data_IF_375162608234
#
_entry.id   IF_375162608234
#
_cell.length_a   1.000
_cell.length_b   1.000
_cell.length_c   1.000
_cell.angle_alpha   90.00
_cell.angle_beta   90.00
_cell.angle_gamma   90.00
#
_symmetry.space_group_name_H-M   'P 1'
#
loop_
_entity.id
_entity.type
_entity.pdbx_description
1 polymer ?
#
# COMPACT_ATOMS: atom_id res chain seq x y z
N UNK A 1 10.00 -11.27 -26.42
CA UNK A 1 10.31 -11.06 -25.07
C UNK A 1 9.69 -9.13 -25.29
N UNK A 2 8.57 -8.66 -25.11
CA UNK A 2 8.23 -7.35 -24.88
C UNK A 2 9.06 -6.92 -23.96
N UNK A 3 10.01 -5.56 -24.21
CA UNK A 3 10.30 -4.56 -22.73
C UNK A 3 8.50 -4.27 -22.73
N UNK A 4 8.42 -4.62 -21.47
CA UNK A 4 7.63 -4.15 -20.88
C UNK A 4 7.84 -2.36 -20.27
N UNK A 5 6.81 -2.11 -20.79
CA UNK A 5 7.68 -0.36 -20.59
C UNK A 5 7.23 -0.29 -19.03
N UNK A 6 8.12 -0.04 -17.92
CA UNK A 6 8.30 0.05 -16.29
C UNK A 6 8.54 1.81 -16.15
N UNK A 7 7.78 2.27 -15.07
CA UNK A 7 8.22 3.07 -14.72
C UNK A 7 7.96 2.79 -13.13
N UNK A 8 9.28 3.88 -12.46
CA UNK A 8 9.28 3.51 -10.99
C UNK A 8 9.23 4.58 -10.25
N UNK A 9 8.33 4.80 -9.17
CA UNK A 9 8.09 5.73 -8.55
C UNK A 9 8.84 5.49 -6.95
N UNK A 10 8.49 6.30 -6.22
CA UNK A 10 9.34 6.73 -5.15
C UNK A 10 8.35 7.45 -3.91
N UNK A 11 8.44 6.33 -2.99
CA UNK A 11 7.47 7.13 -1.85
C UNK A 11 8.71 6.99 -0.62
N UNK A 12 9.02 8.34 0.28
CA UNK A 12 9.37 8.86 1.14
C UNK A 12 8.87 7.77 2.59
N UNK A 13 9.55 7.07 3.38
CA UNK A 13 9.22 6.34 4.45
C UNK A 13 9.30 7.48 5.76
N UNK A 14 8.30 7.19 6.51
CA UNK A 14 8.69 8.51 8.17
C UNK A 14 9.79 8.01 8.80
N UNK A 15 10.17 6.65 8.90
CA UNK A 15 11.36 6.37 9.58
C UNK A 15 11.81 4.96 8.98
N UNK A 16 13.19 4.52 9.16
CA UNK A 16 14.15 3.24 8.82
C UNK A 16 13.62 1.89 9.35
N UNK A 17 12.88 1.74 10.22
CA UNK A 17 12.13 0.71 10.91
C UNK A 17 11.46 0.36 10.39
N UNK A 18 10.53 1.11 9.44
CA UNK A 18 9.19 0.41 8.88
C UNK A 18 9.53 -0.76 8.13
N UNK A 19 8.37 -1.58 8.36
CA UNK A 19 8.20 -2.69 7.26
C UNK A 19 7.42 -3.39 6.22
N UNK A 20 7.69 -3.36 5.30
CA UNK A 20 6.36 -3.79 3.91
C UNK A 20 5.02 -4.92 4.54
N UNK A 21 6.04 -5.36 5.10
CA UNK A 21 5.53 -7.19 5.39
C UNK A 21 4.79 -6.66 6.54
N UNK A 22 5.28 -5.70 7.08
CA UNK A 22 4.64 -5.58 8.73
C UNK A 22 2.74 -4.88 8.40
N UNK A 23 3.19 -3.92 7.73
CA UNK A 23 1.73 -3.02 7.07
C UNK A 23 0.93 -3.70 5.95
N UNK A 24 1.43 -4.65 5.06
CA UNK A 24 0.65 -5.60 4.34
C UNK A 24 -0.11 -6.53 5.11
N UNK A 25 0.56 -7.15 5.54
CA UNK A 25 0.22 -8.58 5.95
C UNK A 25 -0.69 -8.46 7.74
N UNK A 26 -0.98 -6.94 8.12
CA UNK A 26 -1.30 -6.75 9.28
C UNK A 26 -2.52 -7.23 9.38
N UNK A 27 -3.47 -7.40 8.85
CA UNK A 27 -4.28 -8.55 9.40
C UNK A 27 -4.97 -8.74 7.68
N UNK A 28 -6.27 -10.01 7.70
CA UNK A 28 -6.59 -10.73 6.13
C UNK A 28 -6.94 -9.90 5.51
N UNK A 29 -7.29 -8.31 5.40
CA UNK A 29 -7.63 -7.68 4.21
C UNK A 29 -6.55 -7.88 2.60
N UNK A 30 -5.38 -7.94 3.10
CA UNK A 30 -4.40 -8.14 1.85
C UNK A 30 -4.75 -9.35 1.19
N UNK A 31 -5.34 -10.18 1.58
CA UNK A 31 -5.96 -11.71 0.67
C UNK A 31 -6.84 -11.67 0.05
N UNK A 32 -7.67 -10.60 -0.27
CA UNK A 32 -8.72 -10.34 -0.85
C UNK A 32 -8.43 -9.63 -1.87
N UNK A 33 -9.06 -10.46 -3.20
CA UNK A 33 -8.83 -9.89 -4.67
C UNK A 33 -9.02 -7.86 -4.66
N UNK A 34 -7.97 -7.38 -5.42
CA UNK A 34 -7.41 -8.03 -6.63
C UNK A 34 -5.98 -7.68 -5.66
N UNK A 35 -5.80 -7.88 -4.50
CA UNK A 35 -4.08 -8.24 -3.69
C UNK A 35 -3.57 -9.20 -4.29
N UNK A 36 -1.98 -9.12 -3.90
CA UNK A 36 -1.40 -10.50 -4.09
C UNK A 36 -0.14 -9.70 -3.77
N UNK A 37 -0.03 -11.03 -2.56
CA UNK A 37 1.38 -10.65 -1.57
C UNK A 37 2.31 -11.74 -2.26
N UNK A 38 3.35 -11.39 -2.19
CA UNK A 38 4.13 -12.24 -2.41
C UNK A 38 5.96 -12.91 -1.46
N UNK A 39 5.36 -13.80 -0.76
CA UNK A 39 6.21 -13.91 0.29
C UNK A 39 7.80 -14.14 0.05
N UNK A 40 8.83 -14.17 -1.30
CA UNK A 40 9.24 -14.56 -1.56
C UNK A 40 10.58 -13.57 -1.79
N UNK A 41 9.56 -13.00 -2.30
CA UNK A 41 9.92 -11.30 -3.28
C UNK A 41 9.46 -9.71 -2.03
N UNK A 42 9.05 -10.54 -1.11
CA UNK A 42 8.61 -9.60 -0.07
C UNK A 42 7.54 -8.20 -0.58
N UNK A 43 6.75 -8.61 -1.79
CA UNK A 43 6.30 -7.55 -2.49
C UNK A 43 4.89 -7.65 -2.31
N UNK A 44 4.14 -6.83 -2.29
CA UNK A 44 2.98 -6.65 -2.91
C UNK A 44 2.32 -5.94 -4.36
N UNK A 45 1.38 -6.53 -4.93
CA UNK A 45 1.45 -6.58 -6.19
C UNK A 45 -0.18 -6.05 -6.09
N UNK A 46 -0.96 -5.01 -7.28
CA UNK A 46 -2.21 -5.20 -7.76
C UNK A 46 -2.39 -4.20 -8.69
N UNK A 47 -4.07 -4.24 -9.45
CA UNK A 47 -4.09 -2.90 -10.22
C UNK A 47 -4.30 -1.64 -9.44
N UNK A 48 -3.95 -0.34 -9.61
CA UNK A 48 -4.22 0.88 -9.20
C UNK A 48 -5.08 1.60 -10.25
N UNK A 49 -5.53 2.72 -10.05
CA UNK A 49 -6.39 3.50 -10.90
C UNK A 49 -5.04 4.82 -11.04
N UNK A 50 -5.48 4.70 -12.31
CA UNK A 50 -4.30 6.36 -12.94
C UNK A 50 -5.13 7.62 -12.62
N UNK A 51 -6.45 7.52 -12.86
CA UNK A 51 -7.53 8.88 -12.45
C UNK A 51 -8.88 8.21 -13.02
N UNK A 52 -9.76 8.99 -11.95
CA UNK A 52 -11.14 9.54 -12.41
C UNK A 52 -11.15 10.87 -13.20
N UNK A 53 -11.37 10.84 -14.43
CA UNK A 53 -11.85 12.24 -14.90
C UNK A 53 -12.71 12.78 -14.27
N UNK A 54 -12.79 13.73 -13.93
CA UNK A 54 -13.42 14.79 -13.16
C UNK A 54 -14.90 15.19 -13.79
N UNK A 55 -15.06 15.18 -15.30
CA UNK A 55 -15.88 15.20 -16.29
C UNK A 55 -16.50 13.74 -16.64
N UNK A 56 -16.24 12.61 -16.56
CA UNK A 56 -16.60 11.40 -16.99
C UNK A 56 -16.18 11.17 -18.42
N UNK A 57 -15.65 11.98 -19.03
CA UNK A 57 -15.40 11.29 -20.44
C UNK A 57 -14.21 10.36 -20.75
N UNK A 58 -13.55 10.04 -20.09
CA UNK A 58 -12.47 9.53 -20.16
C UNK A 58 -12.74 7.71 -19.56
N UNK A 59 -12.33 7.15 -20.09
CA UNK A 59 -12.68 5.73 -19.28
C UNK A 59 -11.90 5.17 -18.13
N UNK A 60 -12.12 4.36 -17.19
CA UNK A 60 -10.82 4.22 -16.34
C UNK A 60 -9.87 3.82 -16.41
N UNK A 61 -8.82 4.08 -16.39
CA UNK A 61 -7.82 3.66 -16.54
C UNK A 61 -7.24 2.97 -15.51
N UNK A 62 -6.39 1.63 -15.76
CA UNK A 62 -5.84 0.84 -14.71
C UNK A 62 -5.10 0.51 -14.81
N UNK A 63 -3.69 1.09 -14.15
CA UNK A 63 -2.17 -0.09 -14.26
C UNK A 63 -1.73 -1.27 -13.06
N UNK A 64 -1.04 -2.18 -13.20
CA UNK A 64 -0.16 -3.14 -12.56
C UNK A 64 0.35 -2.30 -11.61
N UNK A 65 0.40 -2.51 -10.20
CA UNK A 65 1.85 -1.84 -9.61
C UNK A 65 2.46 -2.60 -8.76
N UNK A 66 3.16 -2.89 -8.91
CA UNK A 66 4.16 -3.73 -7.52
C UNK A 66 4.93 -2.87 -6.59
N UNK A 67 4.59 -3.12 -5.30
CA UNK A 67 5.00 -2.00 -4.18
C UNK A 67 6.26 -3.09 -3.25
N UNK A 68 7.51 -2.96 -3.53
CA UNK A 68 8.02 -3.04 -2.92
C UNK A 68 9.54 -2.42 -1.96
N UNK A 69 10.10 -3.30 -1.29
CA UNK A 69 10.52 -2.19 0.36
C UNK A 69 12.28 -2.55 -0.12
N UNK A 70 13.27 -2.14 -1.06
CA UNK A 70 14.47 -2.38 -0.78
C UNK A 70 15.30 -1.99 0.32
N UNK A 71 16.63 -3.30 0.21
CA UNK A 71 17.30 -2.73 1.36
C UNK A 71 18.35 -1.81 1.17
N UNK A 72 18.49 -0.94 0.22
CA UNK A 72 19.67 0.34 -0.23
C UNK A 72 19.68 0.94 -0.17
N UNK A 73 17.72 1.26 -0.05
CA UNK A 73 16.87 2.81 0.23
C UNK A 73 15.87 2.52 1.47
N UNK A 74 16.48 1.95 2.55
CA UNK A 74 15.13 2.06 3.60
C UNK A 74 14.31 2.89 4.00
N UNK A 75 14.94 4.37 3.54
CA UNK A 75 13.62 5.10 3.86
C UNK A 75 13.13 5.69 3.00
N UNK A 76 13.23 4.65 1.78
CA UNK A 76 11.84 4.34 0.86
C UNK A 76 11.43 3.46 0.19
N UNK A 77 10.26 3.35 0.00
CA UNK A 77 9.09 2.23 -0.66
C UNK A 77 9.16 2.70 -2.17
N UNK A 78 8.93 1.92 -3.03
CA UNK A 78 9.55 1.75 -4.58
C UNK A 78 8.11 1.42 -5.32
N UNK A 79 7.77 1.91 -5.80
CA UNK A 79 6.55 1.55 -6.88
C UNK A 79 6.58 1.44 -8.09
N UNK A 80 6.82 0.02 -8.63
CA UNK A 80 7.36 0.00 -9.84
C UNK A 80 5.82 -0.80 -10.86
N UNK A 81 5.46 0.36 -11.62
CA UNK A 81 4.13 0.33 -12.57
C UNK A 81 4.91 -0.24 -13.50
N UNK A 82 3.68 -1.14 -14.29
CA UNK A 82 3.83 -1.87 -15.37
C UNK A 82 2.66 -1.24 -16.57
N UNK A 83 2.19 -1.82 -17.91
CA UNK A 83 1.44 -1.79 -18.83
C UNK A 83 1.22 0.01 -18.93
N UNK A 84 1.96 0.86 -18.70
CA UNK A 84 1.70 2.19 -18.86
C UNK A 84 1.78 2.32 -20.85
N UNK A 85 2.29 1.29 -21.51
CA UNK A 85 1.97 1.69 -22.82
C UNK A 85 2.87 3.13 -23.75
N UNK A 86 3.89 2.58 -23.51
CA UNK A 86 5.10 3.85 -24.12
C UNK A 86 4.88 5.06 -23.96
N UNK A 87 3.82 5.46 -22.98
CA UNK A 87 3.56 6.79 -22.25
C UNK A 87 4.08 6.85 -21.23
N UNK A 88 4.96 7.85 -21.10
CA UNK A 88 5.53 8.48 -19.31
C UNK A 88 4.01 8.56 -18.19
N UNK A 89 3.98 8.22 -17.46
CA UNK A 89 2.91 9.12 -16.54
C UNK A 89 2.86 10.61 -15.88
N UNK A 90 2.56 10.73 -16.07
CA UNK A 90 1.73 12.34 -16.05
C UNK A 90 1.71 12.70 -14.36
N UNK A 91 2.44 13.99 -14.11
CA UNK A 91 2.85 14.17 -12.21
C UNK A 91 1.64 13.71 -11.86
N UNK A 92 0.14 14.41 -12.10
CA UNK A 92 -1.18 14.13 -11.83
C UNK A 92 -1.12 12.38 -11.44
N UNK A 93 -0.76 11.73 -12.44
CA UNK A 93 -1.39 10.32 -12.37
C UNK A 93 -0.37 9.94 -11.31
N UNK A 94 1.48 10.07 -11.62
CA UNK A 94 1.94 9.70 -10.58
C UNK A 94 1.40 10.37 -8.94
N UNK A 95 1.21 11.42 -8.54
CA UNK A 95 0.84 12.17 -7.40
C UNK A 95 -0.84 10.78 -6.65
N UNK A 96 -1.30 10.51 -8.12
CA UNK A 96 -2.63 9.83 -7.66
C UNK A 96 -2.27 8.39 -7.45
N UNK A 97 -1.51 7.71 -7.66
CA UNK A 97 -0.82 6.49 -7.51
C UNK A 97 -0.09 6.50 -6.40
N UNK A 98 0.65 7.39 -5.80
CA UNK A 98 1.58 7.41 -4.88
C UNK A 98 0.38 7.91 -3.05
N UNK A 99 -0.74 8.55 -4.07
CA UNK A 99 -1.71 8.67 -2.68
C UNK A 99 -2.91 7.56 -2.46
N UNK A 100 -2.75 6.66 -3.41
CA UNK A 100 -3.64 5.56 -2.82
C UNK A 100 -2.49 4.57 -2.55
N UNK A 101 -1.45 4.20 -2.66
CA UNK A 101 -0.32 4.03 -1.79
C UNK A 101 0.09 4.06 -0.33
N UNK A 102 -0.22 5.60 -0.19
CA UNK A 102 0.37 5.73 1.31
C UNK A 102 -1.26 5.90 1.56
N UNK A 103 -2.14 5.91 1.32
CA UNK A 103 -3.41 5.56 2.19
C UNK A 103 -3.70 3.55 2.25
N UNK A 104 -3.13 3.00 1.38
CA UNK A 104 -3.41 1.52 1.53
C UNK A 104 -2.21 0.90 2.87
N UNK A 105 -1.00 1.87 2.88
CA UNK A 105 0.12 1.73 3.87
C UNK A 105 -0.42 2.40 5.33
N UNK A 106 -0.93 3.15 5.33
CA UNK A 106 -1.56 4.17 6.52
C UNK A 106 -0.51 5.14 6.77
N UNK A 107 0.43 5.94 5.35
CA UNK A 107 1.62 6.81 5.47
C UNK A 107 1.57 8.56 5.59
N UNK A 108 0.14 8.46 6.17
CA UNK A 108 -0.12 10.05 6.66
C UNK A 108 0.96 10.43 7.79
N UNK A 109 1.04 11.46 8.01
CA UNK A 109 1.43 12.24 9.46
C UNK A 109 0.44 11.40 10.29
N UNK A 110 -0.54 11.68 10.25
CA UNK A 110 -1.44 11.32 11.42
C UNK A 110 -1.68 9.77 11.34
N UNK A 111 -1.42 9.09 10.55
CA UNK A 111 -0.58 7.54 10.61
C UNK A 111 0.25 7.08 11.10
N UNK A 112 1.39 8.48 10.85
CA UNK A 112 2.50 8.10 11.85
C UNK A 112 2.41 8.09 13.36
N UNK A 113 1.85 9.67 13.61
CA UNK A 113 1.63 9.56 14.95
C UNK A 113 0.63 8.51 16.03
N UNK A 114 -0.25 7.80 14.95
CA UNK A 114 -0.60 7.18 15.64
C UNK A 114 -0.07 5.45 16.22
N UNK A 115 0.76 5.48 14.86
CA UNK A 115 1.43 4.02 15.10
C UNK A 115 2.93 4.37 16.07
N UNK A 116 3.41 5.58 16.38
CA UNK A 116 4.35 5.86 17.36
C UNK A 116 3.57 5.71 19.11
N UNK A 117 2.53 6.30 19.05
CA UNK A 117 1.20 6.53 20.07
C UNK A 117 1.38 4.92 20.95
N UNK A 118 1.05 3.95 19.53
CA UNK A 118 0.36 2.60 19.70
C UNK A 118 1.54 1.93 20.50
N UNK A 119 3.01 2.42 19.49
CA UNK A 119 3.99 1.41 20.23
C UNK A 119 5.12 2.11 21.61
N UNK A 120 4.78 3.02 22.20
CA UNK A 120 4.92 3.70 23.13
C UNK A 120 3.93 2.90 24.42
N UNK A 121 2.55 2.81 23.83
CA UNK A 121 1.92 1.47 24.68
C UNK A 121 2.29 0.59 24.92
N UNK A 122 2.31 -0.14 23.82
CA UNK A 122 2.93 -1.61 24.05
C UNK A 122 3.88 -1.90 24.69
N UNK A 123 5.17 -0.68 24.21
CA UNK A 123 6.57 -0.70 24.85
C UNK A 123 6.27 -0.58 26.70
N UNK A 124 5.56 0.15 27.23
CA UNK A 124 5.46 0.13 28.59
C UNK A 124 4.43 -0.68 29.07
N UNK A 125 3.14 -1.29 28.38
CA UNK A 125 2.16 -2.59 29.24
C UNK A 125 2.72 -3.51 28.83
N UNK A 126 3.77 -4.33 27.88
CA UNK A 126 3.76 -5.69 27.26
C UNK A 126 4.88 -6.19 27.11
N UNK A 127 5.60 -6.22 27.73
CA UNK A 127 7.37 -7.13 28.06
C UNK A 127 7.50 -7.93 27.14
N UNK A 128 6.08 -9.10 27.63
CA UNK A 128 5.77 -10.47 27.27
C UNK A 128 5.38 -10.63 26.25
N UNK A 129 4.94 -9.66 25.28
CA UNK A 129 3.78 -9.78 24.11
C UNK A 129 4.44 -9.40 23.16
N UNK A 130 4.69 -10.47 21.81
CA UNK A 130 5.50 -10.75 20.71
C UNK A 130 4.59 -10.26 20.07
N UNK A 131 2.99 -11.08 19.83
CA UNK A 131 2.40 -10.77 18.64
C UNK A 131 1.86 -8.86 18.86
N UNK A 132 2.01 -8.48 20.10
CA UNK A 132 1.76 -7.25 19.88
C UNK A 132 2.74 -6.09 19.38
N UNK A 133 4.14 -6.18 19.13
CA UNK A 133 5.16 -5.64 19.18
C UNK A 133 5.80 -5.90 17.61
N UNK A 134 5.07 -7.31 17.06
CA UNK A 134 4.83 -7.61 15.50
C UNK A 134 4.26 -6.84 14.78
N UNK A 135 2.77 -6.33 15.15
CA UNK A 135 2.00 -5.90 14.52
C UNK A 135 2.03 -4.34 13.86
N UNK A 136 3.16 -3.36 14.43
CA UNK A 136 3.51 -2.38 14.14
C UNK A 136 2.56 -0.96 13.73
N UNK A 137 1.42 -1.37 14.50
CA UNK A 137 0.60 -0.31 14.67
C UNK A 137 -0.41 0.48 13.55
N UNK A 138 -0.13 -0.77 12.18
CA UNK A 138 -1.00 0.08 11.25
C UNK A 138 -1.46 -0.89 10.83
N UNK A 139 -2.95 -0.22 9.96
CA UNK A 139 -4.16 -1.40 9.45
C UNK A 139 -4.13 -0.85 7.68
N UNK A 140 -3.65 -1.80 7.48
CA UNK A 140 -3.82 -2.02 5.77
C UNK A 140 -5.32 -1.59 5.27
N UNK A 141 -5.07 -0.31 4.64
CA UNK A 141 -6.33 -0.45 3.71
C UNK A 141 -6.57 -0.68 1.75
N UNK A 142 -7.40 -0.52 1.49
CA UNK A 142 -7.73 -0.76 0.18
C UNK A 142 -7.37 0.98 -0.49
N UNK A 143 -7.15 1.13 -1.97
CA UNK A 143 -6.80 2.55 -1.98
C UNK A 143 -7.79 3.19 -2.44
N UNK A 144 -9.74 2.89 -2.01
CA UNK A 144 -10.11 3.79 -2.06
C UNK A 144 -11.29 3.12 -0.72
N UNK A 145 -12.13 4.51 -0.45
CA UNK A 145 -13.05 4.21 0.61
C UNK A 145 -14.17 3.35 0.22
N UNK A 146 -14.59 3.08 -1.00
CA UNK A 146 -15.63 2.93 -2.04
C UNK A 146 -15.27 1.37 -1.65
N UNK A 147 -13.97 0.89 -1.80
CA UNK A 147 -13.17 -1.16 -1.80
C UNK A 147 -13.68 -0.84 -0.49
N UNK A 148 -13.22 -0.44 0.93
CA UNK A 148 -13.43 -0.94 2.07
C UNK A 148 -14.58 -1.13 2.53
N UNK A 149 -15.76 -0.05 2.22
CA UNK A 149 -17.05 -0.79 2.04
C UNK A 149 -17.66 -1.61 1.66
N UNK A 150 -17.14 -1.72 0.41
CA UNK A 150 -17.54 -3.20 -0.24
C UNK A 150 -16.95 -4.62 0.27
N UNK A 151 -15.79 -4.36 0.83
CA UNK A 151 -15.09 -5.37 1.30
C UNK A 151 -15.41 -5.88 2.64
N UNK A 152 -15.74 -4.50 3.93
CA UNK A 152 -16.48 -4.81 4.98
C UNK A 152 -17.80 -5.56 4.31
N UNK A 153 -18.31 -5.25 3.76
CA UNK A 153 -19.85 -5.43 3.33
C UNK A 153 -20.18 -6.93 3.06
N UNK A 154 -18.90 -7.27 2.06
CA UNK A 154 -19.03 -8.56 1.68
C UNK A 154 -18.38 -9.81 2.34
N UNK A 155 -17.72 -9.24 3.67
CA UNK A 155 -17.40 -10.21 5.00
C UNK A 155 -17.82 -10.07 5.79
N UNK A 156 -19.44 -9.46 5.70
CA UNK A 156 -20.39 -9.89 7.15
C UNK A 156 -21.03 -10.75 6.07
N UNK A 157 -20.97 -11.68 7.01
CA UNK A 157 -21.84 -12.95 7.37
C UNK A 157 -21.26 -13.79 6.34
N UNK A 158 -20.03 -13.85 6.57
CA UNK A 158 -19.21 -15.25 5.98
C UNK A 158 -18.91 -16.21 6.47
N UNK A 159 -19.46 -17.24 6.51
CA UNK A 159 -18.93 -18.71 7.38
C UNK A 159 -18.15 -19.45 6.81
#
# INVERSE_FOLDING_TARGET
MAMEDECLLKLLLPNSSWKLEKAVCSHGLFMMSPNHWDPLSRSFSRPLHLSLDDNGHAPPSSVMVRIFHPQETPNSLHDKVYNTGSISLSSKEQDTLLGQVARMLRLSETDERNAREFEMIVSEESKENDYMKNFGGRVFRSPTLFEDMVKCILLCNCQ
#
